data_IF_316992541194
#
_entry.id   IF_316992541194
#
_cell.length_a   1.000
_cell.length_b   1.000
_cell.length_c   1.000
_cell.angle_alpha   90.00
_cell.angle_beta   90.00
_cell.angle_gamma   90.00
#
_symmetry.space_group_name_H-M   'P 1'
#
loop_
_entity.id
_entity.type
_entity.pdbx_description
1 polymer ?
#
# COMPACT_ATOMS: atom_id res chain seq x y z
N UNK A 1 -68.51 38.04 -57.39
CA UNK A 1 -67.41 38.26 -56.00
C UNK A 1 -67.39 36.59 -55.07
N UNK A 2 -65.96 36.69 -56.02
CA UNK A 2 -65.78 35.24 -55.84
C UNK A 2 -65.37 34.94 -54.27
N UNK A 3 -65.96 34.00 -53.34
CA UNK A 3 -65.22 34.13 -52.06
C UNK A 3 -64.06 32.51 -51.97
N UNK A 4 -62.70 33.57 -52.40
CA UNK A 4 -61.42 32.19 -52.07
C UNK A 4 -61.33 31.07 -51.17
N UNK A 5 -61.79 29.97 -51.27
CA UNK A 5 -61.11 28.81 -50.94
C UNK A 5 -59.26 28.90 -49.75
N UNK A 6 -59.85 29.20 -48.80
CA UNK A 6 -58.94 28.22 -47.69
C UNK A 6 -58.62 27.06 -46.84
N UNK A 7 -58.48 26.06 -47.76
CA UNK A 7 -58.43 24.82 -47.13
C UNK A 7 -57.56 24.70 -46.16
N UNK A 8 -57.35 23.92 -45.24
CA UNK A 8 -56.32 23.49 -43.58
C UNK A 8 -55.37 22.95 -44.44
N UNK A 9 -53.79 23.41 -44.59
CA UNK A 9 -52.54 22.89 -45.13
C UNK A 9 -52.63 21.70 -43.97
N UNK A 10 -52.75 20.72 -44.72
CA UNK A 10 -52.18 19.39 -43.99
C UNK A 10 -51.18 19.04 -43.25
N UNK A 11 -51.00 18.89 -42.05
CA UNK A 11 -50.04 18.91 -41.44
C UNK A 11 -49.72 17.50 -41.72
N UNK A 12 -48.50 17.14 -42.30
CA UNK A 12 -48.05 15.79 -42.67
C UNK A 12 -46.89 15.48 -41.49
N UNK A 13 -47.67 14.87 -40.36
CA UNK A 13 -47.20 13.53 -39.45
C UNK A 13 -46.30 12.65 -39.83
N UNK A 14 -44.54 12.92 -40.39
CA UNK A 14 -44.19 12.30 -41.11
C UNK A 14 -43.45 11.30 -39.59
N UNK A 15 -44.57 10.39 -39.73
CA UNK A 15 -44.12 9.13 -38.60
C UNK A 15 -42.78 8.37 -39.28
N UNK A 16 -41.16 9.24 -38.71
CA UNK A 16 -40.50 8.18 -39.14
C UNK A 16 -40.34 6.69 -37.94
N UNK A 17 -40.47 6.00 -38.82
CA UNK A 17 -40.37 4.66 -38.47
C UNK A 17 -38.96 4.06 -38.27
N UNK A 18 -38.18 4.21 -37.07
CA UNK A 18 -36.87 3.93 -36.54
C UNK A 18 -36.72 2.28 -36.95
N UNK A 19 -35.66 2.59 -37.67
CA UNK A 19 -35.34 1.01 -37.58
C UNK A 19 -34.40 0.07 -35.72
N UNK A 20 -34.86 -1.54 -35.43
CA UNK A 20 -34.15 -1.70 -34.48
C UNK A 20 -32.80 -1.41 -34.36
N UNK A 21 -32.02 -1.01 -35.56
CA UNK A 21 -30.55 -0.69 -35.05
C UNK A 21 -30.23 0.98 -34.50
N UNK A 22 -31.13 1.94 -35.16
CA UNK A 22 -31.15 3.51 -34.59
C UNK A 22 -31.77 3.19 -33.06
N UNK A 23 -32.85 2.16 -32.60
CA UNK A 23 -33.40 2.52 -31.42
C UNK A 23 -32.17 2.31 -30.40
N UNK A 24 -31.59 0.52 -30.93
CA UNK A 24 -29.93 0.48 -30.11
C UNK A 24 -29.34 1.30 -29.84
N UNK A 25 -28.59 2.14 -31.12
CA UNK A 25 -27.81 3.49 -31.05
C UNK A 25 -28.33 4.29 -29.93
N UNK A 26 -29.95 5.21 -30.27
CA UNK A 26 -30.10 6.14 -29.52
C UNK A 26 -30.33 5.32 -27.61
N UNK A 27 -30.38 4.21 -27.59
CA UNK A 27 -30.29 3.54 -26.32
C UNK A 27 -28.73 3.47 -25.56
N UNK A 28 -28.03 3.29 -26.68
CA UNK A 28 -26.64 2.90 -25.95
C UNK A 28 -26.15 4.59 -26.05
N UNK A 29 -26.54 5.82 -26.62
CA UNK A 29 -26.05 7.12 -26.35
C UNK A 29 -26.71 7.76 -25.22
N UNK A 30 -27.99 7.19 -24.86
CA UNK A 30 -28.44 7.74 -24.08
C UNK A 30 -27.72 7.42 -22.61
N UNK A 31 -27.30 5.85 -22.10
CA UNK A 31 -26.85 4.85 -21.35
C UNK A 31 -25.46 5.79 -21.04
N UNK A 32 -24.77 6.22 -22.33
CA UNK A 32 -23.87 6.90 -22.46
C UNK A 32 -23.78 8.22 -21.72
N UNK A 33 -24.45 8.97 -22.53
CA UNK A 33 -24.81 9.96 -22.07
C UNK A 33 -25.36 10.23 -20.12
N UNK A 34 -26.19 9.30 -19.57
CA UNK A 34 -26.38 9.16 -18.13
C UNK A 34 -25.37 8.60 -17.38
N UNK A 35 -24.30 7.73 -17.67
CA UNK A 35 -23.19 7.46 -17.23
C UNK A 35 -22.47 8.65 -17.12
N UNK A 36 -22.04 9.34 -17.11
CA UNK A 36 -21.31 10.59 -17.75
C UNK A 36 -21.88 11.83 -16.83
N UNK A 37 -23.13 12.16 -16.86
CA UNK A 37 -23.76 12.85 -15.87
C UNK A 37 -23.81 11.83 -14.18
N UNK A 38 -23.54 10.71 -14.33
CA UNK A 38 -23.31 10.32 -12.77
C UNK A 38 -21.96 10.40 -12.53
N UNK A 39 -21.37 10.15 -13.38
CA UNK A 39 -19.83 10.33 -12.94
C UNK A 39 -19.32 11.79 -12.70
N UNK A 40 -20.16 12.86 -13.42
CA UNK A 40 -19.62 14.23 -13.47
C UNK A 40 -20.42 14.51 -12.26
N UNK A 41 -21.52 14.05 -11.34
CA UNK A 41 -21.97 14.12 -10.26
C UNK A 41 -21.31 13.72 -8.81
N UNK A 42 -20.64 12.43 -9.07
CA UNK A 42 -20.12 12.28 -8.52
C UNK A 42 -18.37 12.81 -7.93
N UNK A 43 -17.63 13.05 -9.30
CA UNK A 43 -16.48 14.21 -9.04
C UNK A 43 -16.95 14.99 -8.35
N UNK A 44 -18.26 15.90 -8.61
CA UNK A 44 -18.69 17.28 -8.00
C UNK A 44 -18.82 16.84 -6.77
N UNK A 45 -19.21 15.72 -5.52
CA UNK A 45 -19.55 15.40 -4.71
C UNK A 45 -18.27 15.29 -4.06
N UNK A 46 -17.61 14.42 -4.45
CA UNK A 46 -16.18 14.76 -4.06
C UNK A 46 -15.09 15.77 -3.88
N UNK A 47 -15.16 16.97 -4.84
CA UNK A 47 -14.77 17.94 -4.59
C UNK A 47 -15.36 18.75 -3.53
N UNK A 48 -16.70 19.08 -3.56
CA UNK A 48 -17.52 19.04 -2.02
C UNK A 48 -17.26 18.46 -0.84
N UNK A 49 -16.41 17.57 -0.65
CA UNK A 49 -15.86 16.81 0.86
C UNK A 49 -14.73 17.46 0.76
N UNK A 50 -13.72 17.26 -0.51
CA UNK A 50 -12.62 18.02 -0.21
C UNK A 50 -12.56 19.33 0.15
N UNK A 51 -13.38 20.50 -0.82
CA UNK A 51 -13.33 21.59 -0.02
C UNK A 51 -13.62 21.86 1.24
N UNK A 52 -14.54 21.00 1.70
CA UNK A 52 -15.39 20.84 3.20
C UNK A 52 -14.54 20.65 4.43
N UNK A 53 -13.74 19.53 3.92
CA UNK A 53 -12.76 19.26 4.78
C UNK A 53 -11.57 20.05 4.89
N UNK A 54 -10.98 20.98 3.90
CA UNK A 54 -10.28 21.90 3.56
C UNK A 54 -10.85 23.17 4.37
N UNK A 55 -11.64 23.65 4.40
CA UNK A 55 -12.08 24.68 5.51
C UNK A 55 -12.57 24.36 6.30
N UNK A 56 -12.42 23.57 7.01
CA UNK A 56 -12.41 22.98 8.57
C UNK A 56 -11.02 22.77 9.00
N UNK A 57 -10.08 22.66 8.15
CA UNK A 57 -8.73 22.41 8.56
C UNK A 57 -8.26 23.46 8.72
N UNK A 58 -8.62 24.47 7.82
CA UNK A 58 -8.34 26.31 7.26
C UNK A 58 -8.54 26.93 8.79
N UNK A 59 -9.81 26.33 9.21
CA UNK A 59 -10.35 27.55 10.81
C UNK A 59 -9.61 27.20 11.62
N UNK A 60 -9.07 26.26 11.87
CA UNK A 60 -8.78 25.49 13.36
C UNK A 60 -7.39 25.97 13.16
N UNK A 61 -6.66 25.76 11.86
CA UNK A 61 -5.55 26.79 11.45
C UNK A 61 -5.18 28.27 11.63
N UNK A 62 -6.92 29.19 11.70
CA UNK A 62 -6.75 30.49 11.93
C UNK A 62 -6.61 30.88 13.43
N UNK A 63 -7.88 29.88 13.83
CA UNK A 63 -7.90 30.14 15.37
C UNK A 63 -6.68 29.90 16.11
N UNK A 64 -5.64 28.91 15.46
CA UNK A 64 -4.32 29.14 16.22
C UNK A 64 -3.61 30.13 15.93
N UNK A 65 -3.67 30.59 14.43
CA UNK A 65 -2.95 31.83 14.58
C UNK A 65 -3.39 33.03 15.26
N UNK A 66 -4.82 33.07 15.34
CA UNK A 66 -5.66 34.14 16.31
C UNK A 66 -4.86 33.90 17.64
N UNK A 67 -4.50 33.14 18.09
CA UNK A 67 -4.20 32.84 19.52
C UNK A 67 -2.50 33.12 19.91
N UNK A 68 -2.23 33.02 18.42
CA UNK A 68 -0.21 33.24 18.96
C UNK A 68 -0.21 34.88 18.34
N UNK A 69 -0.02 35.25 19.82
CA UNK A 69 0.79 36.70 19.77
C UNK A 69 1.91 36.96 19.00
N UNK A 70 1.74 37.59 17.82
CA UNK A 70 3.34 37.56 16.99
C UNK A 70 3.86 38.57 17.70
N UNK A 71 4.72 37.92 18.88
CA UNK A 71 6.11 39.14 18.98
C UNK A 71 6.93 39.55 17.82
N UNK A 72 6.93 40.62 17.59
CA UNK A 72 7.80 41.29 16.76
C UNK A 72 9.69 40.72 16.98
N UNK A 73 10.25 40.31 16.25
CA UNK A 73 11.45 40.52 16.60
C UNK A 73 12.09 41.87 16.95
N UNK A 74 11.64 42.95 16.92
CA UNK A 74 11.88 44.46 17.57
C UNK A 74 12.04 43.94 18.95
N UNK A 75 10.54 43.32 19.61
CA UNK A 75 10.61 43.12 20.83
C UNK A 75 11.52 41.62 22.17
N UNK A 76 11.75 41.53 20.64
CA UNK A 76 13.05 40.13 21.44
C UNK A 76 14.18 40.68 22.15
N UNK A 77 14.76 41.87 21.29
CA UNK A 77 15.78 42.27 21.30
C UNK A 77 16.25 43.24 22.80
N UNK A 78 15.05 43.11 23.44
CA UNK A 78 15.34 44.29 24.67
C UNK A 78 15.09 43.52 26.04
N UNK A 79 15.15 42.13 26.07
CA UNK A 79 14.60 41.35 26.91
C UNK A 79 15.74 40.53 27.09
N UNK A 80 17.40 40.07 26.03
CA UNK A 80 17.78 39.29 26.45
C UNK A 80 18.75 39.54 27.61
N UNK A 81 18.72 40.39 27.98
CA UNK A 81 19.95 40.84 28.95
C UNK A 81 19.44 40.85 30.29
N UNK A 82 17.59 40.66 30.65
CA UNK A 82 17.16 40.54 32.08
C UNK A 82 16.40 39.40 32.23
N UNK A 83 16.46 38.74 31.14
CA UNK A 83 15.81 37.40 31.50
C UNK A 83 16.64 36.28 31.29
N UNK A 84 17.95 35.89 30.89
CA UNK A 84 19.05 34.97 31.10
C UNK A 84 19.64 34.99 32.70
N UNK A 85 19.44 35.91 33.43
CA UNK A 85 20.12 35.76 34.77
C UNK A 85 18.81 35.43 35.71
N UNK A 86 17.87 36.18 35.64
CA UNK A 86 16.78 35.56 36.80
C UNK A 86 15.53 34.56 36.39
N UNK A 87 15.79 33.87 35.53
CA UNK A 87 14.52 32.65 35.03
C UNK A 87 15.44 31.24 34.81
N UNK A 88 15.94 30.61 35.58
CA UNK A 88 16.77 29.36 35.13
C UNK A 88 15.23 28.17 34.49
N UNK A 89 15.80 27.79 33.29
CA UNK A 89 13.98 27.16 32.96
C UNK A 89 13.85 25.99 33.59
N UNK A 90 12.94 25.90 34.60
CA UNK A 90 12.38 24.68 35.16
C UNK A 90 12.91 23.43 34.55
N UNK A 91 13.72 22.96 35.17
CA UNK A 91 15.20 21.93 34.67
C UNK A 91 13.77 20.79 34.45
N UNK A 92 13.16 20.72 34.70
CA UNK A 92 11.91 19.54 34.20
C UNK A 92 11.31 19.89 32.85
N UNK A 93 11.38 20.99 32.21
CA UNK A 93 10.78 21.94 31.09
C UNK A 93 11.79 21.41 30.61
N UNK A 94 13.04 21.80 30.64
CA UNK A 94 13.64 21.90 30.04
C UNK A 94 14.22 20.07 29.58
N UNK A 95 13.82 18.88 30.48
CA UNK A 95 14.21 17.68 30.32
C UNK A 95 13.06 17.40 29.57
N UNK A 96 11.94 17.46 29.53
CA UNK A 96 11.08 17.49 28.45
C UNK A 96 10.79 17.58 27.29
N UNK A 97 11.65 18.80 26.97
CA UNK A 97 12.18 19.38 25.55
C UNK A 97 13.19 18.68 24.55
N UNK A 98 13.94 18.10 25.57
CA UNK A 98 14.93 16.89 25.26
C UNK A 98 14.69 16.03 24.83
N UNK A 99 13.79 15.64 25.95
CA UNK A 99 13.30 13.93 25.73
C UNK A 99 12.51 14.09 24.39
N UNK A 100 11.53 15.32 23.83
CA UNK A 100 10.54 15.39 22.67
C UNK A 100 11.14 15.36 21.54
N UNK A 101 12.60 15.89 21.62
CA UNK A 101 13.39 16.12 20.21
C UNK A 101 14.10 14.64 20.05
N UNK A 102 14.61 14.20 20.92
CA UNK A 102 15.28 12.70 21.05
C UNK A 102 14.13 11.72 20.37
N UNK A 103 13.09 11.80 20.63
CA UNK A 103 11.71 11.05 20.66
C UNK A 103 11.39 11.39 19.51
N UNK A 104 11.62 12.96 18.96
CA UNK A 104 11.11 13.04 17.28
C UNK A 104 12.25 12.61 16.40
N UNK A 105 13.51 13.05 16.95
CA UNK A 105 14.65 12.08 16.16
C UNK A 105 15.23 11.20 15.72
N UNK A 106 14.90 10.16 16.78
CA UNK A 106 14.38 9.10 17.26
C UNK A 106 13.69 7.98 16.12
N UNK A 107 12.16 8.53 15.99
CA UNK A 107 11.06 8.36 14.76
C UNK A 107 11.30 8.92 14.04
N UNK A 108 12.00 9.99 13.16
CA UNK A 108 13.08 9.94 12.34
C UNK A 108 13.32 9.14 11.35
N UNK A 109 14.66 8.86 12.16
CA UNK A 109 15.70 8.02 12.18
C UNK A 109 14.96 6.61 11.57
N UNK A 110 14.13 6.19 12.64
CA UNK A 110 13.74 4.82 12.11
C UNK A 110 12.44 5.15 10.60
N UNK A 111 12.23 5.88 10.53
CA UNK A 111 11.10 5.84 9.52
C UNK A 111 11.94 5.87 7.92
N UNK A 112 13.09 6.77 8.54
CA UNK A 112 13.94 6.65 7.12
C UNK A 112 15.16 4.85 6.64
N UNK A 113 15.25 4.46 8.07
CA UNK A 113 15.70 3.23 7.86
C UNK A 113 14.97 2.15 7.40
N UNK A 114 13.34 2.47 7.79
CA UNK A 114 12.21 1.80 6.86
C UNK A 114 11.84 2.10 5.51
N UNK A 115 12.13 3.16 5.14
CA UNK A 115 12.15 3.13 3.55
C UNK A 115 13.72 3.13 2.95
N UNK A 116 14.64 2.99 2.87
CA UNK A 116 15.76 2.84 2.62
C UNK A 116 15.39 1.09 2.86
N UNK A 117 15.07 0.56 3.60
CA UNK A 117 15.39 -1.25 3.39
C UNK A 117 14.11 -1.46 1.93
N UNK A 118 12.81 -0.34 2.15
CA UNK A 118 11.46 -0.68 0.86
C UNK A 118 12.20 -0.73 -0.32
N UNK A 119 12.89 0.27 -0.27
CA UNK A 119 13.90 1.13 -1.68
C UNK A 119 14.72 -0.36 -2.12
N UNK A 120 15.42 -0.37 -1.05
CA UNK A 120 16.95 -1.79 -1.42
C UNK A 120 15.88 -2.84 -1.81
N UNK A 121 14.72 -3.23 -1.54
CA UNK A 121 14.35 -4.69 -1.52
C UNK A 121 13.32 -4.64 -2.88
N UNK A 122 12.86 -3.18 -3.31
CA UNK A 122 12.18 -3.02 -4.29
C UNK A 122 13.17 -2.74 -5.35
N UNK A 123 14.62 -2.38 -5.19
CA UNK A 123 15.84 -2.37 -6.20
C UNK A 123 15.90 -4.30 -6.54
N UNK A 124 16.10 -4.59 -5.28
CA UNK A 124 16.27 -6.30 -5.68
C UNK A 124 15.11 -7.18 -6.48
N UNK A 125 13.90 -6.62 -6.47
CA UNK A 125 12.94 -7.39 -7.62
C UNK A 125 13.72 -6.34 -8.23
N UNK A 126 13.33 -5.58 -8.90
CA UNK A 126 13.47 -4.77 -10.58
C UNK A 126 14.54 -5.80 -11.12
N UNK A 127 15.68 -5.77 -10.34
CA UNK A 127 17.28 -6.73 -11.08
C UNK A 127 16.45 -8.30 -10.99
N UNK A 128 16.01 -8.56 -10.13
CA UNK A 128 15.38 -9.82 -10.35
C UNK A 128 14.39 -10.13 -11.64
N UNK A 129 13.44 -9.24 -11.85
CA UNK A 129 12.68 -9.61 -12.73
C UNK A 129 13.49 -9.42 -14.06
N UNK A 130 14.39 -8.48 -13.94
CA UNK A 130 15.25 -7.83 -15.19
C UNK A 130 16.27 -9.16 -15.71
N UNK A 131 16.51 -10.20 -14.59
CA UNK A 131 17.20 -11.01 -14.90
C UNK A 131 16.33 -11.87 -15.47
N UNK A 132 15.43 -12.63 -14.75
CA UNK A 132 14.31 -13.00 -15.42
C UNK A 132 13.86 -13.32 -17.30
N UNK A 133 13.47 -11.97 -17.05
CA UNK A 133 13.07 -11.31 -18.65
C UNK A 133 14.58 -11.46 -19.38
N UNK A 134 15.67 -11.07 -19.40
CA UNK A 134 16.97 -11.58 -20.13
C UNK A 134 16.80 -13.28 -19.71
N UNK A 135 17.03 -14.04 -19.00
CA UNK A 135 16.98 -15.67 -19.16
C UNK A 135 15.87 -15.83 -20.45
N UNK A 136 14.57 -15.86 -19.55
CA UNK A 136 13.28 -15.82 -20.75
C UNK A 136 13.46 -15.91 -21.97
N UNK A 137 13.90 -14.79 -22.26
CA UNK A 137 14.17 -14.24 -24.10
C UNK A 137 15.64 -15.25 -24.49
N UNK A 138 16.42 -15.45 -23.88
CA UNK A 138 17.35 -16.23 -23.69
C UNK A 138 16.83 -17.92 -24.32
N UNK A 139 15.61 -18.56 -23.95
CA UNK A 139 15.19 -19.57 -23.90
C UNK A 139 14.25 -19.71 -25.12
N UNK A 140 14.12 -18.56 -25.45
CA UNK A 140 12.68 -18.15 -27.00
C UNK A 140 14.06 -18.24 -28.09
N UNK A 141 15.06 -17.84 -28.00
CA UNK A 141 16.79 -18.05 -28.98
C UNK A 141 16.66 -19.54 -29.05
N UNK A 142 16.90 -20.14 -28.14
CA UNK A 142 17.08 -21.76 -28.43
C UNK A 142 15.83 -22.75 -28.69
N UNK A 143 15.03 -22.63 -28.70
CA UNK A 143 13.82 -23.12 -29.04
C UNK A 143 13.27 -23.29 -30.51
N UNK A 144 13.72 -22.17 -31.19
CA UNK A 144 13.72 -21.96 -32.56
C UNK A 144 14.41 -22.79 -33.27
N UNK A 145 15.89 -23.03 -33.05
CA UNK A 145 17.43 -23.68 -33.56
C UNK A 145 17.03 -25.26 -33.59
N UNK A 146 15.70 -25.68 -33.23
CA UNK A 146 16.09 -27.53 -33.12
C UNK A 146 14.79 -27.91 -34.27
N UNK A 147 14.52 -27.58 -35.16
CA UNK A 147 14.08 -28.18 -36.52
C UNK A 147 14.99 -27.93 -37.73
N UNK A 148 16.39 -27.94 -38.07
CA UNK A 148 16.95 -28.53 -39.19
C UNK A 148 18.05 -30.03 -38.74
N UNK A 149 18.43 -30.81 -39.63
CA UNK A 149 19.13 -31.33 -39.11
C UNK A 149 20.79 -31.20 -39.43
N UNK A 150 21.56 -31.73 -38.78
CA UNK A 150 23.33 -31.38 -38.94
C UNK A 150 23.84 -32.50 -38.14
N UNK A 151 24.50 -33.42 -38.89
CA UNK A 151 25.34 -34.27 -38.07
C UNK A 151 26.45 -34.52 -38.52
N UNK A 152 26.79 -34.41 -36.51
CA UNK A 152 27.97 -34.28 -35.71
C UNK A 152 28.17 -35.13 -34.57
N UNK A 153 28.80 -36.14 -34.99
CA UNK A 153 28.71 -36.56 -33.69
C UNK A 153 30.75 -36.04 -32.84
N UNK A 154 30.08 -35.77 -31.65
CA UNK A 154 30.97 -36.22 -30.66
C UNK A 154 30.96 -36.27 -29.23
N UNK A 155 31.24 -37.63 -28.58
CA UNK A 155 31.20 -37.67 -27.52
C UNK A 155 31.26 -36.74 -26.45
N UNK A 156 30.33 -36.72 -26.10
CA UNK A 156 30.68 -36.72 -23.96
C UNK A 156 29.04 -36.06 -23.13
N UNK A 157 28.51 -37.20 -22.39
CA UNK A 157 27.18 -37.05 -21.79
C UNK A 157 27.69 -36.60 -20.55
N UNK A 158 26.80 -35.31 -20.66
CA UNK A 158 26.18 -34.74 -19.66
C UNK A 158 24.37 -34.77 -19.49
N UNK A 159 23.99 -35.65 -18.44
CA UNK A 159 22.89 -36.07 -18.10
C UNK A 159 22.01 -34.77 -17.57
N UNK A 160 21.30 -34.04 -18.33
CA UNK A 160 20.34 -33.16 -18.26
C UNK A 160 19.50 -33.39 -17.68
N UNK A 161 19.26 -34.13 -16.25
CA UNK A 161 18.24 -33.92 -15.20
C UNK A 161 17.33 -33.04 -15.20
N UNK A 162 15.83 -33.15 -15.73
CA UNK A 162 14.89 -32.32 -16.05
C UNK A 162 14.25 -32.14 -13.87
N UNK A 163 15.04 -31.40 -13.80
CA UNK A 163 13.87 -30.65 -12.56
C UNK A 163 12.77 -30.39 -12.49
N UNK A 164 11.95 -31.00 -12.68
CA UNK A 164 10.66 -30.90 -12.45
C UNK A 164 10.45 -29.83 -11.16
N UNK A 165 10.31 -28.37 -11.43
CA UNK A 165 9.67 -27.61 -10.32
C UNK A 165 7.74 -27.33 -10.61
N UNK A 166 7.63 -28.76 -9.46
CA UNK A 166 6.13 -28.90 -9.10
C UNK A 166 6.27 -27.36 -8.60
N UNK A 167 5.26 -26.26 -8.82
CA UNK A 167 4.50 -25.08 -8.38
C UNK A 167 3.85 -25.85 -7.65
N UNK A 168 4.03 -25.86 -6.06
CA UNK A 168 2.62 -25.95 -5.13
C UNK A 168 1.97 -24.80 -5.05
N UNK A 169 0.70 -25.03 -5.45
CA UNK A 169 -0.46 -24.27 -5.57
C UNK A 169 -0.45 -23.59 -3.64
N UNK A 170 -0.92 -22.17 -3.59
CA UNK A 170 -1.23 -22.41 -2.40
C UNK A 170 -2.41 -22.88 -1.58
N UNK A 171 -2.53 -23.93 -1.70
CA UNK A 171 -3.61 -24.35 -0.77
C UNK A 171 -3.28 -23.55 0.38
N UNK A 172 -4.41 -23.51 1.23
CA UNK A 172 -3.86 -22.69 2.44
C UNK A 172 -3.24 -23.90 3.54
N UNK A 173 -2.22 -23.74 4.65
CA UNK A 173 -1.53 -24.28 5.33
C UNK A 173 -3.04 -23.62 6.56
N UNK A 174 -3.75 -24.86 6.61
CA UNK A 174 -4.33 -25.17 7.95
C UNK A 174 -3.72 -25.40 9.13
N UNK A 175 -3.55 -24.15 9.92
CA UNK A 175 -3.02 -24.22 11.42
C UNK A 175 -3.36 -25.56 11.69
N UNK A 176 -2.80 -26.68 11.61
CA UNK A 176 -3.14 -28.27 12.60
C UNK A 176 -2.36 -27.95 13.90
N UNK A 177 -3.48 -27.84 14.99
CA UNK A 177 -2.58 -27.99 16.29
C UNK A 177 -1.31 -29.31 16.44
N UNK A 178 -0.45 -28.94 16.94
CA UNK A 178 0.84 -29.93 17.10
C UNK A 178 0.49 -30.82 17.77
N UNK A 179 0.80 -32.51 17.45
CA UNK A 179 0.30 -33.52 18.19
C UNK A 179 1.51 -33.64 19.14
N UNK A 180 0.82 -34.19 19.85
CA UNK A 180 1.68 -34.67 21.25
C UNK A 180 3.56 -35.00 21.52
N UNK A 181 3.96 -35.54 20.01
CA UNK A 181 5.02 -35.61 19.70
C UNK A 181 5.72 -34.91 18.89
N UNK A 182 5.14 -33.84 18.44
CA UNK A 182 5.52 -32.59 17.43
C UNK A 182 7.02 -32.23 18.09
N UNK A 183 6.84 -32.06 19.51
CA UNK A 183 8.03 -30.85 19.97
C UNK A 183 9.81 -31.92 19.78
N UNK A 184 9.42 -33.18 20.00
CA UNK A 184 10.64 -34.00 20.57
C UNK A 184 10.61 -34.15 18.66
N UNK A 185 9.95 -34.58 17.70
CA UNK A 185 9.96 -34.46 16.29
C UNK A 185 11.00 -33.46 15.96
N UNK A 186 10.59 -31.97 16.18
CA UNK A 186 11.19 -30.88 15.81
C UNK A 186 12.65 -31.24 16.58
N UNK A 187 12.83 -31.28 17.77
CA UNK A 187 14.33 -31.19 18.14
C UNK A 187 15.52 -32.63 17.67
N UNK A 188 14.39 -33.69 17.37
CA UNK A 188 15.75 -34.40 16.60
C UNK A 188 16.07 -33.98 14.73
N UNK A 189 14.83 -32.89 14.47
CA UNK A 189 15.06 -32.96 13.01
C UNK A 189 15.82 -31.78 13.54
N UNK A 190 15.67 -30.32 14.27
CA UNK A 190 16.69 -29.75 14.53
C UNK A 190 18.05 -30.14 14.40
N UNK A 191 18.52 -31.15 15.60
CA UNK A 191 19.74 -31.89 15.57
C UNK A 191 20.08 -33.26 14.09
N UNK A 192 19.79 -33.46 13.44
CA UNK A 192 19.80 -33.92 12.75
C UNK A 192 20.30 -32.90 11.27
N UNK A 193 19.81 -31.59 10.96
CA UNK A 193 20.00 -30.06 10.17
C UNK A 193 21.00 -29.49 10.16
N UNK A 194 21.19 -29.34 12.17
CA UNK A 194 21.75 -28.25 12.50
C UNK A 194 23.29 -29.29 13.45
N UNK A 195 23.24 -29.85 13.93
CA UNK A 195 23.97 -31.04 14.86
C UNK A 195 24.15 -30.23 16.05
N UNK A 196 25.46 -30.18 16.37
CA UNK A 196 25.96 -29.25 17.82
C UNK A 196 25.36 -27.82 18.00
N UNK A 197 24.99 -27.28 17.05
CA UNK A 197 24.26 -25.56 16.51
C UNK A 197 22.96 -25.76 17.06
N UNK A 198 22.46 -26.48 16.85
CA UNK A 198 20.40 -27.15 16.94
C UNK A 198 20.11 -26.33 17.93
N UNK A 199 20.25 -26.08 19.24
CA UNK A 199 20.43 -25.25 20.16
C UNK A 199 20.48 -23.64 20.08
N UNK A 200 21.66 -23.32 19.30
CA UNK A 200 21.34 -21.94 19.35
C UNK A 200 20.54 -21.42 17.78
N UNK A 201 21.19 -21.94 17.05
CA UNK A 201 19.95 -22.07 16.18
C UNK A 201 18.45 -21.74 16.55
N UNK A 202 17.91 -22.48 17.39
CA UNK A 202 16.40 -22.61 18.07
C UNK A 202 16.64 -21.44 18.97
N UNK A 203 17.61 -21.10 19.37
CA UNK A 203 17.57 -19.63 20.58
C UNK A 203 16.90 -18.24 19.45
N UNK A 204 17.93 -18.39 18.48
CA UNK A 204 17.94 -17.51 17.36
C UNK A 204 16.31 -17.26 16.60
N UNK A 205 15.78 -18.15 16.19
CA UNK A 205 14.63 -18.79 16.01
C UNK A 205 13.40 -18.35 16.76
N UNK A 206 13.77 -19.11 17.91
CA UNK A 206 12.38 -18.34 19.36
C UNK A 206 12.92 -16.36 19.66
N UNK A 207 13.82 -16.34 19.92
CA UNK A 207 14.15 -14.61 20.17
C UNK A 207 13.50 -13.63 18.68
N UNK A 208 13.87 -14.30 17.99
CA UNK A 208 12.65 -13.80 16.69
C UNK A 208 11.38 -13.60 16.31
N UNK A 209 11.10 -14.68 16.63
CA UNK A 209 9.45 -15.05 17.00
C UNK A 209 9.25 -14.01 18.06
N UNK A 210 9.54 -14.63 19.14
CA UNK A 210 9.06 -13.41 20.44
C UNK A 210 9.14 -11.66 19.72
N UNK A 211 10.42 -11.55 19.43
CA UNK A 211 10.15 -9.95 18.84
C UNK A 211 8.79 -9.59 18.18
N UNK A 212 8.80 -10.57 17.15
CA UNK A 212 7.77 -9.96 16.01
C UNK A 212 6.53 -10.67 16.52
N UNK A 213 5.94 -11.26 17.77
CA UNK A 213 4.85 -11.56 18.36
C UNK A 213 4.67 -9.82 19.85
N UNK A 214 5.79 -9.55 20.12
CA UNK A 214 5.49 -8.33 20.73
C UNK A 214 5.52 -7.09 19.69
N UNK A 215 5.72 -7.15 18.68
CA UNK A 215 5.34 -6.40 17.25
C UNK A 215 3.87 -6.05 17.10
N UNK A 216 3.30 -7.56 17.08
CA UNK A 216 2.10 -7.58 16.61
C UNK A 216 1.36 -7.39 17.64
N UNK A 217 1.85 -7.48 19.29
CA UNK A 217 0.46 -7.12 20.47
C UNK A 217 0.49 -5.68 20.57
N UNK A 218 1.67 -4.84 19.83
CA UNK A 218 1.80 -3.48 19.66
C UNK A 218 0.51 -2.87 18.86
N UNK A 219 -0.01 -3.18 17.59
CA UNK A 219 -0.60 -2.94 16.89
C UNK A 219 -1.69 -3.60 17.08
N UNK A 220 -2.44 -4.80 17.75
CA UNK A 220 -3.33 -5.35 17.90
C UNK A 220 -3.42 -5.93 19.56
N UNK A 221 -3.45 -5.33 20.39
CA UNK A 221 -3.82 -5.66 21.63
C UNK A 221 -4.73 -7.21 21.99
N UNK A 222 -4.46 -8.06 21.75
CA UNK A 222 -5.24 -9.34 22.20
C UNK A 222 -6.04 -9.26 22.90
N UNK A 223 -5.76 -8.66 24.16
CA UNK A 223 -6.72 -8.40 25.45
C UNK A 223 -6.81 -7.09 25.45
N UNK A 224 -7.96 -6.97 25.61
CA UNK A 224 -8.47 -5.24 25.81
C UNK A 224 -8.46 -5.35 27.03
N UNK A 225 -7.69 -4.90 27.76
CA UNK A 225 -8.02 -4.70 29.98
C UNK A 225 -9.52 -4.55 30.16
N UNK A 226 -9.77 -6.05 31.00
CA UNK A 226 -11.08 -5.95 31.24
C UNK A 226 -11.56 -5.01 32.41
N UNK A 227 -11.06 -3.79 32.09
CA UNK A 227 -11.70 -2.53 33.23
C UNK A 227 -13.28 -3.23 33.57
N UNK A 228 -13.42 -3.53 34.74
CA UNK A 228 -14.14 -3.43 35.62
C UNK A 228 -15.23 -2.32 35.93
N UNK A 229 -15.65 -2.56 35.15
CA UNK A 229 -17.22 -1.51 34.95
C UNK A 229 -18.00 -1.69 36.12
N UNK A 230 -17.67 -0.26 37.23
CA UNK A 230 -18.53 -0.30 37.71
C UNK A 230 -20.18 -0.07 37.47
N UNK A 231 -21.25 -1.00 37.39
CA UNK A 231 -22.12 -0.43 37.00
C UNK A 231 -23.18 -0.57 38.21
#
# INVERSE_FOLDING_TARGET
MVDCYCEPSGLKTSSRTWSKKDIKFLVRRKLKKNRSRILRRKRSRLNYWKQRKQLKTNRYNQTLCDTISVCSITDMDYQEEFHSSLIQPIPEVAKWHNQHQISYWKSRALALELENNLLHKHIENLYAKQTQEYADCGEYYLEQGSTKKGHFTDSDGEHFVKRERKRNSPEERIWKAPEGNARQKKLEDMKNVYGDMAPKILGMETAIQLSYDLYLEKYNPKHWPNIPLRL
#
